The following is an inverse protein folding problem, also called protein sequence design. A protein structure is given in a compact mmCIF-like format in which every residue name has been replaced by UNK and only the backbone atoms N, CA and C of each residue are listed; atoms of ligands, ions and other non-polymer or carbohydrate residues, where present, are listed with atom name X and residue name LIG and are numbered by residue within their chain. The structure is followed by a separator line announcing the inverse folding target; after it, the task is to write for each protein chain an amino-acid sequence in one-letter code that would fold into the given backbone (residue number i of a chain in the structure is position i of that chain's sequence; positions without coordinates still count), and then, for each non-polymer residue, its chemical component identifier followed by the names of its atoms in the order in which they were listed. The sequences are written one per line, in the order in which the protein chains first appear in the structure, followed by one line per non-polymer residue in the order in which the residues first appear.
data_IF_663026289037
#
_entry.id   IF_663026289037
#
_cell.length_a   1.000
_cell.length_b   1.000
_cell.length_c   1.000
_cell.angle_alpha   90.00
_cell.angle_beta   90.00
_cell.angle_gamma   90.00
#
_symmetry.space_group_name_H-M   'P 1'
#
loop_
_entity.id
_entity.type
_entity.pdbx_description
1 polymer ?
#
# COMPACT_ATOMS: atom_id res chain seq x y z
N UNK A 1 -8.66 14.93 12.60
CA UNK A 1 -8.25 13.49 12.39
C UNK A 1 -9.57 13.88 11.56
N UNK A 2 -9.35 13.10 9.97
CA UNK A 2 -10.14 13.14 8.82
C UNK A 2 -11.84 12.13 9.66
N UNK A 3 -13.15 12.89 9.66
CA UNK A 3 -14.32 12.40 9.75
C UNK A 3 -14.51 11.00 9.51
N UNK A 4 -13.82 10.80 8.24
CA UNK A 4 -13.81 9.27 7.28
C UNK A 4 -12.94 7.76 8.27
N UNK A 5 -11.98 8.82 8.45
CA UNK A 5 -10.81 7.55 9.45
C UNK A 5 -11.25 7.56 10.89
N UNK A 6 -12.10 8.46 11.78
CA UNK A 6 -12.68 8.74 12.72
C UNK A 6 -13.75 7.34 12.65
N UNK A 7 -14.48 7.32 11.65
CA UNK A 7 -15.42 6.33 11.63
C UNK A 7 -15.00 4.74 11.48
N UNK A 8 -13.64 4.91 10.49
CA UNK A 8 -13.04 3.34 10.46
C UNK A 8 -12.39 2.76 11.85
N UNK A 9 -12.08 3.86 12.69
CA UNK A 9 -11.80 3.42 13.87
C UNK A 9 -12.84 2.89 14.61
N UNK A 10 -14.16 3.99 14.99
CA UNK A 10 -15.21 3.59 15.48
C UNK A 10 -16.07 1.81 14.80
N UNK A 11 -15.79 1.42 14.30
CA UNK A 11 -16.03 0.51 13.43
C UNK A 11 -14.45 -0.53 13.36
N UNK A 12 -13.43 -0.30 14.06
CA UNK A 12 -12.49 -1.42 14.25
C UNK A 12 -11.66 -1.72 12.87
N UNK A 13 -12.23 -1.31 11.93
CA UNK A 13 -11.82 -1.41 10.24
C UNK A 13 -9.84 -0.48 10.48
N UNK A 14 -10.11 0.33 11.24
CA UNK A 14 -8.40 0.51 11.93
C UNK A 14 -8.32 0.45 13.26
N UNK A 15 -7.13 -0.14 13.95
CA UNK A 15 -7.13 -0.14 15.31
C UNK A 15 -5.57 -0.12 15.80
N UNK A 16 -5.29 0.84 17.12
CA UNK A 16 -3.85 -0.03 17.31
C UNK A 16 -3.94 -0.85 17.76
N UNK A 17 -2.97 -1.62 17.13
CA UNK A 17 -2.29 -3.29 18.18
C UNK A 17 -0.82 -3.04 18.71
N UNK A 18 -0.58 -3.70 19.35
CA UNK A 18 1.02 -3.93 19.47
C UNK A 18 2.30 -3.54 17.73
N UNK A 19 3.39 -2.95 18.61
CA UNK A 19 4.03 -2.64 17.06
C UNK A 19 4.38 -4.67 16.50
N UNK A 20 4.29 -4.98 15.28
CA UNK A 20 4.60 -6.49 15.24
C UNK A 20 5.09 -6.87 14.27
N UNK A 21 6.91 -7.08 14.16
CA UNK A 21 7.88 -7.25 13.32
C UNK A 21 7.55 -8.52 12.85
N UNK A 22 6.58 -9.78 12.92
CA UNK A 22 6.47 -10.90 12.30
C UNK A 22 5.07 -10.66 11.44
N UNK A 23 4.20 -9.20 11.86
CA UNK A 23 3.25 -9.19 10.99
C UNK A 23 3.99 -7.89 9.63
N UNK A 24 4.83 -7.45 9.89
CA UNK A 24 5.39 -6.51 8.99
C UNK A 24 6.08 -7.47 7.76
N UNK A 25 6.67 -7.92 8.21
CA UNK A 25 7.87 -9.48 7.82
C UNK A 25 6.84 -9.76 7.24
N UNK A 26 5.63 -10.49 7.43
CA UNK A 26 4.29 -11.25 6.57
C UNK A 26 4.14 -11.01 5.33
N UNK A 27 3.98 -9.40 5.53
CA UNK A 27 3.35 -8.18 4.57
C UNK A 27 4.31 -7.84 3.37
N UNK A 28 5.72 -7.71 3.88
CA UNK A 28 6.71 -8.01 3.57
C UNK A 28 7.37 -9.01 2.27
N UNK A 29 7.21 -10.07 2.43
CA UNK A 29 7.24 -11.51 2.08
C UNK A 29 5.74 -11.23 1.06
N UNK A 30 4.89 -11.05 1.35
CA UNK A 30 3.25 -10.75 0.32
C UNK A 30 3.94 -9.78 -0.49
N UNK A 31 4.09 -8.32 -0.65
CA UNK A 31 5.21 -7.57 -1.46
C UNK A 31 6.40 -8.42 -2.22
N UNK A 32 6.81 -8.40 -1.84
CA UNK A 32 7.66 -9.26 -2.82
C UNK A 32 7.14 -10.78 -3.79
N UNK A 33 6.35 -11.40 -3.29
CA UNK A 33 5.44 -12.30 -3.63
C UNK A 33 4.54 -11.91 -5.02
N UNK A 34 3.83 -10.64 -4.58
CA UNK A 34 3.43 -10.14 -5.62
C UNK A 34 3.59 -9.44 -6.45
N UNK A 35 5.56 -8.86 -6.51
CA UNK A 35 5.84 -8.09 -7.16
C UNK A 35 6.51 -9.39 -8.61
N UNK A 36 7.02 -10.38 -7.70
CA UNK A 36 7.08 -11.22 -8.21
C UNK A 36 6.40 -12.32 -9.44
N UNK A 37 5.02 -12.00 -8.98
CA UNK A 37 3.60 -12.03 -9.60
C UNK A 37 3.74 -11.98 -10.87
N UNK A 38 3.62 -10.27 -10.61
CA UNK A 38 3.25 -9.05 -11.66
C UNK A 38 4.35 -9.28 -12.53
N UNK A 39 5.87 -9.99 -12.35
CA UNK A 39 6.68 -9.96 -13.33
C UNK A 39 6.39 -11.12 -14.29
N UNK A 40 5.87 -12.21 -13.97
CA UNK A 40 5.90 -13.53 -14.49
C UNK A 40 4.25 -13.02 -15.17
N UNK A 41 3.24 -12.62 -14.61
CA UNK A 41 2.11 -12.58 -15.51
C UNK A 41 2.52 -11.72 -16.92
N UNK A 42 3.46 -10.30 -16.70
CA UNK A 42 3.79 -9.46 -17.26
C UNK A 42 4.47 -10.26 -18.67
N UNK A 43 5.33 -11.88 -18.32
CA UNK A 43 5.69 -12.48 -19.41
C UNK A 43 5.08 -13.53 -20.40
N UNK A 44 3.96 -13.57 -19.28
CA UNK A 44 3.11 -14.55 -20.46
C UNK A 44 2.12 -13.78 -20.72
N UNK A 45 1.85 -12.80 -21.17
CA UNK A 45 0.75 -11.91 -21.64
C UNK A 45 -0.63 -11.53 -20.50
N UNK A 46 -0.17 -11.72 -19.47
CA UNK A 46 -1.25 -11.73 -18.53
C UNK A 46 -1.87 -9.94 -18.06
N UNK A 47 -1.27 -9.14 -18.87
CA UNK A 47 -1.42 -7.94 -18.14
C UNK A 47 -2.23 -6.92 -17.03
N UNK A 48 -3.46 -7.51 -17.31
CA UNK A 48 -3.98 -6.98 -16.52
C UNK A 48 -3.98 -7.74 -14.77
N UNK A 49 -3.63 -9.15 -14.52
CA UNK A 49 -3.04 -9.59 -13.55
C UNK A 49 -1.99 -9.04 -13.25
N UNK A 50 -0.83 -8.67 -14.40
CA UNK A 50 0.34 -8.20 -13.72
C UNK A 50 -0.25 -6.63 -13.11
N UNK A 51 -0.78 -5.91 -13.59
CA UNK A 51 -1.43 -4.63 -12.83
C UNK A 51 -1.99 -4.88 -11.28
N UNK A 52 -2.50 -5.85 -11.48
CA UNK A 52 -3.67 -6.07 -10.04
C UNK A 52 -2.27 -6.55 -9.52
N UNK A 53 -1.48 -7.25 -9.33
CA UNK A 53 -0.04 -7.65 -8.61
C UNK A 53 0.73 -6.38 -8.15
N UNK A 54 0.91 -5.66 -9.11
CA UNK A 54 1.70 -4.72 -8.84
C UNK A 54 1.42 -3.30 -7.54
N UNK A 55 -0.41 -3.16 -8.03
CA UNK A 55 -1.04 -2.81 -6.74
C UNK A 55 -0.88 -3.78 -5.47
N UNK A 56 -1.04 -4.86 -5.75
CA UNK A 56 -1.31 -5.32 -4.37
C UNK A 56 0.07 -5.12 -3.73
N UNK A 57 1.29 -5.58 -4.21
CA UNK A 57 2.58 -5.35 -3.97
C UNK A 57 3.15 -3.86 -2.92
N UNK A 58 2.30 -2.64 -3.79
CA UNK A 58 2.55 -1.89 -3.44
C UNK A 58 1.80 -1.29 -2.14
N UNK A 59 0.59 -1.95 -1.49
CA UNK A 59 -0.24 -2.02 -0.75
C UNK A 59 -0.43 -2.78 0.58
N UNK A 60 0.55 -4.10 -0.35
CA UNK A 60 0.85 -4.60 1.01
C UNK A 60 2.16 -3.86 2.13
N UNK A 61 3.30 -3.63 1.61
CA UNK A 61 4.43 -2.75 1.97
C UNK A 61 3.76 -1.59 2.40
N UNK A 62 2.21 -0.68 2.59
CA UNK A 62 2.29 -0.17 2.91
C UNK A 62 1.13 -0.70 4.19
N UNK A 63 0.75 -1.95 4.66
CA UNK A 63 0.38 -3.35 5.40
C UNK A 63 1.38 -2.87 6.38
N UNK A 64 2.56 -3.60 5.82
CA UNK A 64 3.89 -4.09 6.49
C UNK A 64 4.39 -2.75 7.57
N UNK A 65 4.15 -1.50 6.51
CA UNK A 65 4.79 -0.75 7.70
C UNK A 65 3.61 -0.05 8.68
N UNK A 66 2.39 -0.17 8.54
CA UNK A 66 1.60 -0.18 9.68
C UNK A 66 1.41 -0.89 10.59
N UNK A 67 1.92 -1.97 10.25
CA UNK A 67 1.98 -3.01 11.61
C UNK A 67 3.43 -3.27 12.49
N UNK A 68 4.78 -2.41 11.59
CA UNK A 68 5.70 -1.44 12.27
C UNK A 68 5.39 -0.50 13.58
N UNK A 69 4.61 0.14 12.67
CA UNK A 69 3.74 1.24 13.31
C UNK A 69 2.91 1.08 14.77
N UNK A 70 2.37 -0.39 14.63
CA UNK A 70 1.17 -1.15 15.40
C UNK A 70 0.02 -0.66 15.62
N UNK A 71 0.11 -0.43 14.19
CA UNK A 71 -1.92 -0.36 13.00
C UNK A 71 -1.84 -0.92 12.12
N UNK A 72 -2.70 -1.83 12.46
CA UNK A 72 -3.87 -2.52 11.66
C UNK A 72 -4.66 -1.68 11.05
N UNK A 73 -4.75 -2.16 10.04
CA UNK A 73 -5.80 -1.64 8.74
C UNK A 73 -6.64 -2.25 7.75
N UNK A 74 -7.58 -2.65 7.77
CA UNK A 74 -8.68 -3.25 6.77
C UNK A 74 -9.24 -2.80 5.54
N UNK A 75 -8.68 -1.36 5.43
CA UNK A 75 -9.56 -0.29 4.60
C UNK A 75 -8.28 0.20 4.11
N UNK A 76 -8.66 -0.05 2.34
CA UNK A 76 -7.54 0.41 1.46
C UNK A 76 -7.52 2.54 1.67
N UNK A 77 -8.68 2.42 1.40
CA UNK A 77 -8.61 4.16 2.03
C UNK A 77 -8.45 4.86 2.85
N UNK A 78 -8.68 3.70 4.15
CA UNK A 78 -7.86 4.09 5.49
C UNK A 78 -6.57 4.35 5.60
N UNK A 79 -6.15 3.22 4.70
CA UNK A 79 -4.61 3.06 4.88
C UNK A 79 -3.69 4.47 3.77
N UNK A 80 -4.60 4.64 2.90
CA UNK A 80 -4.03 5.61 2.04
C UNK A 80 -4.33 7.14 3.18
N UNK A 81 -5.25 7.39 3.87
CA UNK A 81 -5.40 8.47 4.35
C UNK A 81 -4.36 8.52 5.32
N UNK A 82 -4.11 7.49 6.33
CA UNK A 82 -3.15 7.26 7.64
C UNK A 82 -1.71 7.61 6.76
N UNK A 83 -1.48 7.12 5.45
CA UNK A 83 -0.70 7.59 5.01
C UNK A 83 0.56 9.01 4.43
N UNK A 84 -1.58 9.31 4.01
CA UNK A 84 -1.07 10.96 3.75
C UNK A 84 -1.00 11.94 4.92
N UNK A 85 -2.51 11.80 5.84
CA UNK A 85 -2.21 12.68 6.66
C UNK A 85 -1.97 12.38 8.00
N UNK A 86 -1.67 11.20 8.73
CA UNK A 86 -0.75 11.25 9.69
C UNK A 86 0.58 10.66 9.76
N UNK A 87 1.16 10.28 8.87
CA UNK A 87 2.46 9.74 8.67
C UNK A 87 2.86 10.77 7.58
N UNK A 88 2.46 11.63 6.99
CA UNK A 88 2.39 12.80 6.51
C UNK A 88 3.92 12.60 4.93
N UNK A 89 3.25 11.77 4.29
CA UNK A 89 3.68 11.19 3.07
C UNK A 89 2.55 10.98 2.20
N UNK A 90 2.33 12.31 1.83
CA UNK A 90 0.97 12.73 0.75
C UNK A 90 1.44 12.13 -0.96
N UNK A 91 2.95 12.11 -0.64
CA UNK A 91 3.45 11.85 -2.46
C UNK A 91 3.63 10.07 -2.41
N UNK A 92 3.46 9.27 -1.49
CA UNK A 92 3.46 7.90 -1.11
C UNK A 92 1.78 7.53 -1.35
N UNK A 93 1.01 8.26 -0.50
CA UNK A 93 -0.28 8.07 -0.84
C UNK A 93 -1.27 8.33 -2.41
N UNK A 94 -1.05 9.63 -2.89
CA UNK A 94 -1.21 9.66 -4.15
C UNK A 94 -0.58 8.81 -5.26
N UNK A 95 0.48 8.29 -5.51
CA UNK A 95 1.26 7.30 -6.27
C UNK A 95 0.49 5.79 -6.09
N UNK A 96 -0.07 5.49 -4.80
CA UNK A 96 -0.93 4.31 -4.50
C UNK A 96 -2.47 4.39 -4.88
N UNK A 97 -2.81 5.72 -4.55
CA UNK A 97 -3.81 6.46 -5.27
C UNK A 97 -4.32 6.11 -6.73
N UNK A 98 -2.99 6.54 -7.47
CA UNK A 98 -3.16 6.31 -8.64
C UNK A 98 -2.94 5.04 -9.52
N UNK A 99 -1.94 4.14 -8.27
CA UNK A 99 -2.03 3.11 -9.14
C UNK A 99 -3.78 1.76 -8.81
N UNK A 100 -4.64 2.26 -7.56
CA UNK A 100 -5.57 2.13 -7.46
C UNK A 100 -6.44 2.16 -8.38
N UNK A 101 -6.31 3.41 -9.47
CA UNK A 101 -7.24 4.07 -10.23
C UNK A 101 -6.67 3.17 -11.55
N UNK A 102 -5.93 2.98 -11.96
CA UNK A 102 -5.29 2.44 -12.84
C UNK A 102 -5.64 0.83 -12.81
N UNK A 103 -5.33 0.48 -11.68
CA UNK A 103 -6.35 -1.44 -11.04
C UNK A 103 -7.78 -1.71 -11.44
N UNK A 104 -8.26 -0.74 -10.99
CA UNK A 104 -9.69 -0.55 -10.95
C UNK A 104 -10.42 -0.61 -12.79
N UNK A 105 -9.11 -0.01 -13.62
CA UNK A 105 -9.50 1.22 -14.95
C UNK A 105 -9.31 -0.72 -15.74
N UNK A 106 -8.51 -1.19 -15.30
CA UNK A 106 -7.75 -2.51 -16.09
C UNK A 106 -8.57 -3.35 -15.77
N UNK A 107 -9.49 -3.13 -14.62
CA UNK A 107 -10.59 -4.55 -14.05
C UNK A 107 -11.90 -4.48 -14.49
N UNK A 108 -12.11 -3.23 -15.15
CA UNK A 108 -14.15 -2.87 -15.20
C UNK A 108 -14.11 -2.43 -16.61
N UNK A 109 -13.19 -2.02 -17.47
CA UNK A 109 -13.06 -1.22 -18.76
C UNK A 109 -12.55 -2.73 -20.06
N UNK A 110 -13.32 -2.54 -20.83
CA UNK A 110 -12.91 -3.57 -21.94
C UNK A 110 -11.92 -3.26 -22.51
N UNK A 111 -11.23 -4.09 -23.22
CA UNK A 111 -9.37 -3.57 -23.80
C UNK A 111 -9.57 -4.18 -25.05
N UNK A 112 -9.30 -3.20 -26.11
CA UNK A 112 -9.24 -3.31 -27.55
C UNK A 112 -8.07 -3.31 -28.15
N UNK A 113 -6.95 -2.98 -27.59
CA UNK A 113 -5.26 -3.29 -27.31
C UNK A 113 -4.23 -3.94 -26.82
N UNK A 114 -3.76 -4.96 -27.24
CA UNK A 114 -2.85 -5.65 -26.10
C UNK A 114 -1.73 -5.02 -25.82
N UNK A 115 -1.22 -4.10 -27.03
CA UNK A 115 0.20 -3.89 -26.69
C UNK A 115 0.40 -2.53 -25.43
N UNK A 116 -1.07 -1.77 -25.64
CA UNK A 116 -1.50 -1.08 -24.98
C UNK A 116 -1.51 -1.13 -23.35
N UNK A 117 -1.99 -2.27 -23.06
CA UNK A 117 -2.47 -3.10 -21.96
C UNK A 117 -0.94 -3.23 -21.72
N UNK A 118 -0.07 -4.37 -22.25
CA UNK A 118 1.45 -4.57 -22.07
C UNK A 118 2.34 -3.14 -21.58
N UNK A 119 1.80 -2.48 -22.07
CA UNK A 119 2.87 -1.14 -21.91
C UNK A 119 2.39 -0.72 -20.08
N UNK A 120 1.33 -0.52 -20.25
CA UNK A 120 0.08 -0.46 -18.77
C UNK A 120 1.31 -1.01 -18.02
N UNK A 121 0.96 -2.37 -18.14
CA UNK A 121 1.40 -3.38 -17.14
C UNK A 121 3.22 -2.68 -16.88
N UNK A 122 3.50 -2.80 -17.69
CA UNK A 122 5.45 -2.51 -17.71
C UNK A 122 5.65 -1.40 -16.80
N UNK A 123 4.82 -0.63 -16.90
CA UNK A 123 4.79 1.23 -16.15
C UNK A 123 4.45 0.69 -15.18
N UNK A 124 3.22 -0.31 -14.75
CA UNK A 124 2.44 -0.72 -12.93
C UNK A 124 4.03 -0.76 -12.49
N UNK A 125 4.55 -2.13 -13.30
CA UNK A 125 5.51 -2.87 -12.75
C UNK A 125 6.55 -1.94 -12.18
N UNK A 126 7.24 -0.60 -12.47
CA UNK A 126 7.86 0.05 -12.88
C UNK A 126 7.65 0.71 -11.10
N UNK A 127 6.40 1.41 -11.63
CA UNK A 127 5.86 2.78 -10.38
C UNK A 127 5.79 1.76 -9.16
N UNK A 128 5.54 0.42 -8.71
CA UNK A 128 5.48 -0.58 -7.72
C UNK A 128 6.73 -0.66 -7.15
N UNK A 129 8.02 -0.74 -8.03
CA UNK A 129 9.19 -1.26 -7.85
C UNK A 129 9.52 0.09 -7.18
N UNK A 130 9.52 1.38 -7.71
CA UNK A 130 9.92 3.07 -7.22
C UNK A 130 9.02 3.38 -5.80
N UNK A 131 8.10 2.70 -5.69
CA UNK A 131 7.08 3.20 -4.72
C UNK A 131 7.84 1.95 -3.30
N UNK A 132 7.84 1.06 -3.65
CA UNK A 132 8.21 -0.51 -2.53
C UNK A 132 9.90 0.56 -2.25
N UNK A 133 10.55 0.84 -2.95
CA UNK A 133 11.95 1.27 -2.32
C UNK A 133 11.50 2.60 -1.51
N UNK A 134 10.98 3.35 -1.74
CA UNK A 134 10.83 4.70 -0.74
C UNK A 134 10.33 4.17 0.33
N UNK A 135 8.71 3.41 0.06
CA UNK A 135 8.59 2.68 1.32
C UNK A 135 9.39 1.61 2.31
N UNK A 136 10.38 1.25 1.75
CA UNK A 136 11.92 0.59 2.75
C UNK A 136 13.29 1.61 3.12
N UNK A 137 13.15 2.42 2.79
CA UNK A 137 13.23 3.85 2.63
C UNK A 137 12.68 4.55 4.19
N UNK A 138 11.88 4.56 3.92
CA UNK A 138 10.70 5.06 5.23
C UNK A 138 10.80 4.46 6.45
N UNK A 139 10.73 2.90 6.16
CA UNK A 139 10.46 2.09 7.21
C UNK A 139 12.10 1.80 7.71
N UNK A 140 13.12 2.16 7.45
CA UNK A 140 14.34 2.12 8.11
C UNK A 140 14.52 3.50 8.78
N UNK A 141 14.43 4.35 8.08
CA UNK A 141 14.80 5.54 8.68
C UNK A 141 13.35 6.58 10.04
N UNK A 142 12.65 5.38 10.08
CA UNK A 142 11.46 5.99 10.97
C UNK A 142 12.18 5.90 12.21
N UNK A 143 11.80 6.39 13.80
CA UNK A 143 12.38 6.86 15.30
C UNK A 143 11.03 6.25 15.61
N UNK A 144 11.77 5.95 17.34
CA UNK A 144 10.16 5.31 17.72
C UNK A 144 9.56 6.95 18.27
N UNK A 145 10.06 7.65 18.34
CA UNK A 145 9.43 8.94 18.80
C UNK A 145 8.40 9.93 17.72
N UNK A 146 8.39 9.12 15.84
CA UNK A 146 7.55 8.90 14.95
C UNK A 146 6.65 8.24 15.36
N UNK A 147 7.17 6.67 15.39
CA UNK A 147 6.24 6.35 15.74
C UNK A 147 5.09 6.28 16.51
N UNK A 148 5.57 6.69 18.27
CA UNK A 148 4.54 7.63 19.16
C UNK A 148 3.83 8.51 18.52
N UNK A 149 3.98 9.62 17.61
CA UNK A 149 3.76 10.53 17.10
C UNK A 149 2.48 10.11 16.45
N UNK A 150 2.48 9.07 15.31
CA UNK A 150 1.67 8.69 14.73
C UNK A 150 0.18 7.79 15.39
N UNK A 151 1.04 6.99 16.43
CA UNK A 151 -0.49 5.94 17.24
C UNK A 151 -0.90 7.28 18.32
N UNK A 152 -0.26 8.65 18.67
CA UNK A 152 -0.99 9.14 19.72
C UNK A 152 -1.79 10.03 18.38
N UNK A 153 -1.77 10.58 17.44
CA UNK A 153 -2.46 10.96 16.78
C UNK A 153 -4.10 10.22 16.38
N UNK A 154 -3.49 8.69 16.41
CA UNK A 154 -4.96 8.01 16.30
C UNK A 154 -5.99 7.72 17.64
N UNK A 155 -5.15 8.47 18.59
CA UNK A 155 -5.77 7.93 20.00
C UNK A 155 -5.10 7.19 20.51
N UNK A 156 -4.02 6.93 20.67
CA UNK A 156 -2.93 6.13 21.70
C UNK A 156 -2.56 7.02 22.66
N UNK A 157 -2.58 6.52 23.99
CA UNK A 157 -2.36 7.45 24.87
C UNK A 157 -0.89 6.95 25.32
N UNK A 158 -0.05 7.47 26.01
CA UNK A 158 1.44 7.04 26.51
C UNK A 158 0.99 6.08 27.65
#
# INVERSE_FOLDING_TARGET
MNRFLTRLIKEKKVQLVEESAEMCESYQQKTDDCLLSAKILLENGLYENSIINSYYAMYNNVLAFLYKCGIKSENHTGSMIILKEIINKPELAESLEDMKRIRIDSQYYTKDNQEEEKKKSQESIKESEEFILKMKILMNSIKNSEIERIRESLGGKR
#
